data_IF_018092470225
#
_entry.id   IF_018092470225
#
_cell.length_a   1.000
_cell.length_b   1.000
_cell.length_c   1.000
_cell.angle_alpha   90.00
_cell.angle_beta   90.00
_cell.angle_gamma   90.00
#
_symmetry.space_group_name_H-M   'P 1'
#
loop_
_entity.id
_entity.type
_entity.pdbx_description
1 polymer ?
#
# COMPACT_ATOMS: atom_id res chain seq x y z
N UNK A 1 15.47 5.46 30.39
CA UNK A 1 15.49 5.77 29.22
C UNK A 1 14.09 6.21 28.75
N UNK A 2 14.56 6.58 27.11
CA UNK A 2 12.70 7.48 26.70
C UNK A 2 12.08 6.15 26.45
N UNK A 3 10.53 6.03 27.12
CA UNK A 3 9.74 5.29 25.99
C UNK A 3 9.01 6.10 25.14
N UNK A 4 8.37 5.22 24.33
CA UNK A 4 7.51 5.57 23.16
C UNK A 4 6.18 4.84 23.36
N UNK A 5 5.25 5.33 23.26
CA UNK A 5 3.52 4.99 23.38
C UNK A 5 3.40 4.78 21.44
N UNK A 6 3.09 3.89 20.89
CA UNK A 6 2.43 3.49 19.62
C UNK A 6 0.70 3.32 19.72
N UNK A 7 -0.57 4.50 19.20
CA UNK A 7 -1.38 4.06 19.03
C UNK A 7 -1.86 3.21 18.65
N UNK A 8 -2.90 2.52 18.95
CA UNK A 8 -3.67 1.81 18.21
C UNK A 8 -4.60 1.47 17.40
N UNK A 9 -4.70 1.36 15.95
CA UNK A 9 -5.91 1.37 14.74
C UNK A 9 -7.11 0.60 15.38
N UNK A 10 -6.65 -0.72 15.86
CA UNK A 10 -7.37 -1.95 16.14
C UNK A 10 -8.37 -2.53 14.53
N UNK A 11 -7.70 -2.55 13.44
CA UNK A 11 -8.13 -2.32 12.18
C UNK A 11 -8.19 -3.81 11.33
N UNK A 12 -6.66 -4.89 12.17
CA UNK A 12 -6.33 -5.51 12.03
C UNK A 12 -5.62 -5.79 9.92
N UNK A 13 -4.88 -4.59 10.00
CA UNK A 13 -4.77 -3.75 8.63
C UNK A 13 -3.36 -3.26 8.73
N UNK A 14 -2.70 -2.80 7.90
CA UNK A 14 -1.20 -2.59 7.69
C UNK A 14 -0.48 -1.74 9.05
N UNK A 15 -1.16 -0.80 8.81
CA UNK A 15 -0.98 -0.17 10.14
C UNK A 15 -1.03 -0.62 11.48
N UNK A 16 -1.78 -1.48 12.16
CA UNK A 16 -1.60 -2.33 13.29
C UNK A 16 -0.39 -3.17 12.92
N UNK A 17 0.05 -4.10 11.55
CA UNK A 17 1.28 -4.74 11.72
C UNK A 17 2.73 -3.76 11.66
N UNK A 18 2.57 -2.68 10.97
CA UNK A 18 3.64 -1.79 11.38
C UNK A 18 3.80 -1.55 12.95
N UNK A 19 2.61 -1.22 13.51
CA UNK A 19 2.63 -0.77 15.08
C UNK A 19 3.48 -2.54 15.95
N UNK A 20 3.27 -3.70 15.51
CA UNK A 20 3.61 -4.77 16.42
C UNK A 20 4.94 -5.12 15.75
N UNK A 21 5.39 -4.80 14.79
CA UNK A 21 6.22 -5.09 14.00
C UNK A 21 7.65 -3.87 14.66
N UNK A 22 7.36 -3.01 14.69
CA UNK A 22 8.14 -1.87 15.56
C UNK A 22 8.25 -1.90 16.99
N UNK A 23 7.44 -2.63 17.61
CA UNK A 23 7.33 -2.52 18.96
C UNK A 23 8.22 -4.42 19.19
N UNK A 24 7.95 -5.26 18.20
CA UNK A 24 8.92 -6.39 18.86
C UNK A 24 10.24 -5.87 18.35
N UNK A 25 10.36 -5.72 17.74
CA UNK A 25 12.45 -4.80 17.27
C UNK A 25 12.19 -3.75 17.49
N UNK A 26 11.67 -3.07 18.94
CA UNK A 26 12.15 -2.14 19.60
C UNK A 26 11.98 -2.45 21.37
N UNK A 27 11.58 -3.64 21.85
CA UNK A 27 10.80 -4.12 22.98
C UNK A 27 11.54 -2.71 24.25
N UNK A 28 12.40 -2.44 24.43
CA UNK A 28 13.47 -1.59 25.46
C UNK A 28 13.11 -0.78 25.12
N UNK A 29 12.87 0.30 24.25
CA UNK A 29 12.24 1.65 23.75
C UNK A 29 10.02 1.90 23.78
N UNK A 30 9.82 0.86 23.84
CA UNK A 30 8.37 0.48 23.41
C UNK A 30 7.62 0.82 25.03
N UNK A 31 6.30 0.97 24.90
CA UNK A 31 5.98 0.90 26.33
C UNK A 31 4.17 0.39 25.88
N UNK A 32 3.66 -0.57 26.35
CA UNK A 32 1.83 -0.63 26.48
C UNK A 32 1.78 0.92 27.40
N UNK A 33 2.22 1.30 28.71
CA UNK A 33 1.45 2.08 29.08
C UNK A 33 2.06 3.18 29.06
N UNK A 34 0.98 4.50 28.46
CA UNK A 34 1.10 5.54 28.36
C UNK A 34 1.45 6.73 29.09
N UNK A 35 1.22 6.15 30.50
CA UNK A 35 1.59 7.14 31.62
C UNK A 35 3.41 7.18 31.70
N UNK A 36 3.71 5.83 31.05
CA UNK A 36 5.66 5.58 31.35
C UNK A 36 6.29 6.35 29.99
N UNK A 37 5.17 6.44 29.29
CA UNK A 37 6.18 6.88 27.89
C UNK A 37 6.60 8.20 27.90
N UNK A 38 7.65 8.59 27.38
CA UNK A 38 8.24 10.37 27.08
C UNK A 38 7.71 10.80 25.48
N UNK A 39 7.18 10.07 24.67
CA UNK A 39 6.58 10.08 23.45
C UNK A 39 5.43 9.17 22.93
N UNK A 40 4.39 10.00 21.94
CA UNK A 40 3.41 9.42 21.94
C UNK A 40 3.70 9.48 20.62
N UNK A 41 3.65 8.24 19.98
CA UNK A 41 3.66 8.43 18.39
C UNK A 41 2.00 8.01 17.60
N UNK A 42 1.32 8.83 17.32
CA UNK A 42 -0.08 8.46 16.94
C UNK A 42 0.25 7.92 15.39
N UNK A 43 0.82 6.78 14.75
CA UNK A 43 0.66 6.05 13.88
C UNK A 43 -0.75 5.72 13.21
N UNK A 44 -1.51 5.65 14.31
CA UNK A 44 -3.18 5.50 13.52
C UNK A 44 -3.75 7.50 13.50
N UNK A 45 -3.30 7.94 12.77
CA UNK A 45 -4.41 9.54 12.83
C UNK A 45 -5.10 9.50 13.12
N UNK A 46 -6.29 8.95 12.09
CA UNK A 46 -7.59 8.91 12.36
C UNK A 46 -8.15 8.14 13.91
N UNK A 47 -7.65 7.84 14.62
CA UNK A 47 -7.80 7.44 15.98
C UNK A 47 -7.47 8.15 17.11
N UNK A 48 -6.51 9.43 16.86
CA UNK A 48 -5.84 10.30 17.58
C UNK A 48 -6.73 10.80 18.71
N UNK A 49 -8.24 10.89 18.77
CA UNK A 49 -9.12 11.28 19.63
C UNK A 49 -9.53 9.91 20.83
N UNK A 50 -8.94 8.89 21.03
CA UNK A 50 -8.88 7.82 21.74
C UNK A 50 -7.54 8.11 22.82
N UNK A 51 -6.77 8.65 21.93
CA UNK A 51 -5.31 8.77 23.10
C UNK A 51 -5.55 10.20 24.38
N UNK A 52 -6.06 10.15 25.32
CA UNK A 52 -6.53 11.24 26.29
C UNK A 52 -5.90 12.64 26.77
N UNK A 53 -6.17 13.85 26.24
CA UNK A 53 -5.90 14.95 25.64
C UNK A 53 -4.52 14.84 26.90
N UNK A 54 -4.62 14.96 28.10
CA UNK A 54 -3.29 15.28 29.21
C UNK A 54 -2.19 14.55 28.62
N UNK A 55 -1.97 13.43 27.99
CA UNK A 55 -1.01 12.68 27.47
C UNK A 55 -0.38 13.80 26.31
N UNK A 56 -1.13 14.32 25.22
CA UNK A 56 -1.20 14.76 23.89
C UNK A 56 0.08 16.26 24.41
N UNK A 57 -0.96 16.98 25.60
CA UNK A 57 0.24 18.33 26.39
C UNK A 57 0.97 17.82 27.21
N UNK A 58 1.68 16.55 27.79
CA UNK A 58 2.36 16.65 28.45
C UNK A 58 3.48 15.88 28.13
N UNK A 59 3.29 15.36 26.85
CA UNK A 59 4.65 14.34 26.17
C UNK A 59 5.10 14.90 24.60
N UNK A 60 6.22 14.12 24.48
CA UNK A 60 6.43 14.80 22.76
C UNK A 60 5.12 13.93 21.91
N UNK A 61 4.86 14.43 20.66
CA UNK A 61 3.75 13.63 19.83
C UNK A 61 4.96 14.03 18.43
N UNK A 62 4.80 12.48 18.18
CA UNK A 62 4.89 11.93 17.05
C UNK A 62 3.58 11.90 16.22
N UNK A 63 2.98 12.43 14.87
CA UNK A 63 2.17 11.98 14.34
C UNK A 63 2.60 11.43 13.27
N UNK A 64 2.35 10.19 12.26
CA UNK A 64 2.26 9.46 11.03
C UNK A 64 1.19 10.40 10.17
N UNK A 65 1.40 10.51 8.92
CA UNK A 65 0.65 11.19 7.83
C UNK A 65 0.49 9.74 6.94
N UNK A 66 -0.44 9.00 6.38
CA UNK A 66 -0.26 8.04 5.37
C UNK A 66 -0.46 8.50 4.19
N UNK A 67 -1.36 9.83 3.84
CA UNK A 67 -1.52 10.20 2.35
C UNK A 67 -2.49 11.62 2.76
N UNK A 68 -2.10 12.44 1.92
CA UNK A 68 -2.73 13.99 2.25
C UNK A 68 -2.68 14.57 0.86
N UNK A 69 -4.21 14.80 0.62
CA UNK A 69 -4.64 15.91 -0.76
C UNK A 69 -5.02 17.57 -0.19
N UNK A 70 -4.12 18.21 -0.21
CA UNK A 70 -4.54 19.52 -0.06
C UNK A 70 -5.73 20.06 -0.04
N UNK A 71 -6.29 19.60 -1.71
CA UNK A 71 -7.53 19.72 -2.02
C UNK A 71 -8.56 19.16 -1.55
N UNK A 72 -8.64 18.09 -0.95
CA UNK A 72 -9.69 17.68 -0.10
C UNK A 72 -9.26 17.98 1.68
N UNK A 73 -8.70 18.82 1.57
CA UNK A 73 -8.49 19.25 2.91
C UNK A 73 -9.24 20.46 3.09
N UNK A 74 -10.90 20.43 3.14
CA UNK A 74 -11.51 21.52 3.44
C UNK A 74 -12.77 21.22 4.56
N UNK A 75 -13.20 22.54 4.92
CA UNK A 75 -14.70 22.46 6.02
C UNK A 75 -13.88 21.38 7.48
N UNK A 76 -14.85 20.49 7.39
CA UNK A 76 -14.20 19.09 8.74
C UNK A 76 -13.10 18.99 9.13
N UNK A 77 -12.44 18.07 8.02
CA UNK A 77 -11.47 17.38 7.21
C UNK A 77 -10.47 18.28 7.99
N UNK A 78 -9.95 19.64 7.25
CA UNK A 78 -9.51 20.53 7.79
C UNK A 78 -8.90 21.12 9.23
N UNK A 79 -9.86 21.34 9.76
CA UNK A 79 -10.68 21.27 11.01
C UNK A 79 -10.32 20.26 12.15
N UNK A 80 -10.22 19.10 11.60
CA UNK A 80 -10.05 18.09 12.21
C UNK A 80 -8.27 17.60 12.18
N UNK A 81 -7.51 18.15 11.03
CA UNK A 81 -6.24 18.52 10.93
C UNK A 81 -5.71 19.54 12.21
N UNK A 82 -6.08 20.76 11.71
CA UNK A 82 -5.66 21.59 12.73
C UNK A 82 -5.63 21.53 13.99
N UNK A 83 -6.37 20.85 14.42
CA UNK A 83 -7.22 20.42 15.46
C UNK A 83 -6.37 19.45 16.32
N UNK A 84 -5.43 18.77 15.38
CA UNK A 84 -4.59 17.53 15.81
C UNK A 84 -3.01 18.20 15.66
N UNK A 85 -3.26 19.12 14.96
CA UNK A 85 -1.81 19.84 14.79
C UNK A 85 -1.16 20.92 15.82
N UNK A 86 -2.28 21.04 16.83
CA UNK A 86 -2.26 21.87 17.88
C UNK A 86 -1.37 21.06 18.69
N UNK A 87 -1.70 19.49 19.07
CA UNK A 87 -0.74 18.76 19.84
C UNK A 87 0.64 18.54 19.52
N UNK A 88 0.58 18.55 18.09
CA UNK A 88 2.32 17.51 17.17
C UNK A 88 2.98 18.03 17.17
N UNK A 89 4.29 17.75 17.91
CA UNK A 89 5.49 18.24 17.55
C UNK A 89 6.35 17.69 16.56
N UNK A 90 6.07 16.47 15.90
CA UNK A 90 6.92 16.66 14.61
C UNK A 90 6.02 15.48 13.93
N UNK A 91 6.17 15.22 12.51
CA UNK A 91 5.19 14.70 11.83
C UNK A 91 6.27 13.55 11.42
N UNK A 92 5.74 12.54 10.47
CA UNK A 92 6.57 11.39 10.05
C UNK A 92 5.95 11.36 8.94
N UNK A 93 6.52 11.43 7.49
CA UNK A 93 5.73 11.75 5.88
C UNK A 93 6.28 10.37 5.68
N UNK A 94 5.57 10.06 4.99
CA UNK A 94 6.10 8.40 4.01
C UNK A 94 6.48 8.76 2.65
N UNK A 95 5.96 9.51 2.26
CA UNK A 95 7.14 10.08 0.39
C UNK A 95 6.67 11.29 0.22
N UNK A 96 7.65 11.53 -0.68
CA UNK A 96 7.78 12.77 -1.05
C UNK A 96 6.98 13.45 -1.45
N UNK A 97 5.99 13.02 -1.73
CA UNK A 97 4.46 13.55 -2.21
C UNK A 97 3.76 14.05 -1.50
N UNK A 98 3.40 13.01 -0.08
CA UNK A 98 3.02 13.81 1.53
C UNK A 98 3.73 14.81 1.50
N UNK A 99 5.13 14.72 1.42
CA UNK A 99 5.74 16.25 1.98
C UNK A 99 5.49 17.39 1.35
N UNK A 100 5.45 17.12 -0.32
CA UNK A 100 4.74 18.30 -1.00
C UNK A 100 3.22 19.12 -0.55
N UNK A 101 2.40 18.07 -0.07
CA UNK A 101 1.14 18.37 0.44
C UNK A 101 0.93 18.73 1.32
N UNK A 102 1.87 18.60 2.64
CA UNK A 102 2.03 19.21 3.68
C UNK A 102 2.66 20.07 4.12
N UNK A 103 3.74 20.61 3.16
CA UNK A 103 4.18 22.10 3.71
C UNK A 103 3.35 23.38 2.88
N UNK A 104 2.22 22.84 2.38
CA UNK A 104 0.89 23.96 2.12
C UNK A 104 -0.11 24.04 3.55
N UNK A 105 0.17 23.22 4.06
CA UNK A 105 -1.39 23.19 5.57
C UNK A 105 -0.46 23.15 6.80
N UNK A 106 0.73 22.81 6.64
CA UNK A 106 1.30 23.07 8.24
C UNK A 106 3.04 23.00 8.54
N UNK A 107 3.40 24.04 8.98
CA UNK A 107 4.51 24.75 9.16
C UNK A 107 5.85 23.80 10.49
N UNK A 108 5.20 22.75 10.83
CA UNK A 108 5.77 21.49 11.59
C UNK A 108 6.76 21.00 11.32
N UNK A 109 7.68 20.71 12.06
CA UNK A 109 8.72 19.64 11.63
C UNK A 109 8.57 18.24 11.14
N UNK A 110 9.09 18.07 10.67
CA UNK A 110 8.90 16.44 10.18
C UNK A 110 10.18 15.71 9.61
N UNK A 111 10.06 14.56 9.60
CA UNK A 111 10.56 13.29 9.07
C UNK A 111 10.57 12.97 8.09
N UNK A 112 10.73 12.91 6.40
CA UNK A 112 10.42 11.87 5.36
C UNK A 112 11.15 10.57 5.85
N UNK A 113 10.45 9.75 5.68
CA UNK A 113 10.95 8.12 5.69
C UNK A 113 9.47 7.34 5.40
N UNK A 114 9.92 6.50 4.39
CA UNK A 114 9.10 5.99 4.34
C UNK A 114 8.79 4.76 5.17
N UNK A 115 7.64 3.83 4.90
CA UNK A 115 7.42 2.25 5.94
C UNK A 115 8.66 1.32 5.72
N UNK A 116 9.16 1.05 6.51
CA UNK A 116 10.26 -0.33 6.29
C UNK A 116 9.30 -1.60 5.36
N UNK A 117 10.03 -2.64 5.16
CA UNK A 117 9.11 -3.76 4.57
C UNK A 117 10.26 -4.82 5.63
N UNK A 118 9.42 -5.81 6.13
CA UNK A 118 10.07 -7.28 7.02
C UNK A 118 11.06 -7.83 6.10
N UNK A 119 11.98 -7.99 5.94
CA UNK A 119 12.84 -8.83 5.22
C UNK A 119 13.04 -9.96 5.55
N UNK A 120 12.35 -10.69 7.20
CA UNK A 120 11.84 -12.12 7.45
C UNK A 120 10.38 -12.57 7.00
N UNK A 121 9.51 -11.45 6.39
CA UNK A 121 8.15 -11.63 5.73
C UNK A 121 8.51 -11.84 4.48
N UNK A 122 9.05 -11.05 3.80
CA UNK A 122 8.68 -10.59 2.71
C UNK A 122 10.51 -11.14 1.94
N UNK A 123 11.00 -12.03 1.07
CA UNK A 123 11.94 -12.26 0.35
C UNK A 123 11.68 -13.06 -1.08
N UNK A 124 12.78 -12.83 -1.87
CA UNK A 124 13.23 -13.88 -2.81
C UNK A 124 12.50 -15.13 -2.90
N UNK A 125 12.37 -15.72 -3.38
CA UNK A 125 12.18 -17.69 -3.70
C UNK A 125 12.94 -17.69 -4.93
N UNK A 126 14.31 -18.60 -4.96
CA UNK A 126 15.06 -19.18 -6.09
C UNK A 126 13.68 -19.78 -7.58
N UNK A 127 13.35 -20.66 -6.76
CA UNK A 127 12.63 -22.08 -7.16
C UNK A 127 10.96 -21.40 -7.32
N UNK A 128 10.87 -20.31 -8.53
CA UNK A 128 9.73 -20.25 -8.93
C UNK A 128 9.08 -21.02 -9.42
N UNK A 129 9.71 -22.24 -10.32
CA UNK A 129 8.68 -23.12 -11.31
C UNK A 129 7.96 -23.70 -9.98
N UNK A 130 9.02 -24.64 -8.93
CA UNK A 130 8.16 -25.51 -7.88
C UNK A 130 6.97 -24.33 -6.81
N UNK A 131 7.09 -23.11 -7.39
CA UNK A 131 5.84 -22.49 -6.39
C UNK A 131 5.22 -21.95 -7.62
N UNK A 132 5.00 -22.15 -8.41
CA UNK A 132 3.97 -22.33 -9.96
C UNK A 132 3.27 -23.51 -9.39
N UNK A 133 3.73 -24.65 -9.50
CA UNK A 133 3.27 -26.31 -9.27
C UNK A 133 2.38 -25.90 -8.16
N UNK A 134 3.00 -25.81 -7.23
CA UNK A 134 2.33 -25.63 -6.00
C UNK A 134 1.07 -25.23 -5.86
N UNK A 135 0.90 -23.54 -6.80
CA UNK A 135 -0.30 -22.84 -7.19
C UNK A 135 -0.84 -23.33 -8.21
N UNK A 136 -0.53 -24.36 -9.13
CA UNK A 136 -1.28 -24.51 -9.91
C UNK A 136 -1.54 -23.62 -11.42
N UNK A 137 0.23 -22.76 -11.61
CA UNK A 137 0.13 -22.55 -12.48
C UNK A 137 1.66 -23.21 -13.46
N UNK A 138 1.30 -23.16 -14.77
CA UNK A 138 2.28 -23.94 -15.96
C UNK A 138 3.39 -22.52 -15.35
N UNK A 139 4.54 -23.58 -15.99
CA UNK A 139 5.82 -22.83 -16.05
C UNK A 139 5.81 -21.52 -17.42
N UNK A 140 5.17 -22.14 -18.36
CA UNK A 140 4.73 -21.46 -19.52
C UNK A 140 3.68 -20.40 -19.25
N UNK A 141 3.02 -20.45 -18.04
CA UNK A 141 2.15 -18.78 -18.11
C UNK A 141 2.98 -17.35 -17.28
N UNK A 142 2.57 -16.63 -18.07
CA UNK A 142 2.75 -15.10 -17.96
C UNK A 142 1.59 -14.48 -16.99
N UNK A 143 2.61 -14.67 -15.35
CA UNK A 143 1.04 -14.15 -14.58
C UNK A 143 1.32 -12.96 -14.30
N UNK A 144 0.27 -12.02 -14.65
CA UNK A 144 0.05 -10.46 -13.97
C UNK A 144 -0.51 -10.72 -12.42
N UNK A 145 0.00 -9.55 -11.58
CA UNK A 145 -0.24 -9.86 -10.00
C UNK A 145 -0.95 -7.85 -9.44
N UNK A 146 -2.05 -8.34 -9.40
CA UNK A 146 -2.50 -7.31 -8.41
C UNK A 146 -2.96 -7.71 -6.94
N UNK A 147 -2.79 -7.10 -5.68
CA UNK A 147 -3.19 -7.13 -4.79
C UNK A 147 -3.86 -6.09 -3.70
N UNK A 148 -4.07 -5.43 -4.26
CA UNK A 148 -4.79 -4.22 -3.70
C UNK A 148 -6.54 -4.29 -3.78
N UNK A 149 -6.78 -3.95 -2.76
CA UNK A 149 -8.49 -3.80 -2.30
C UNK A 149 -8.86 -3.00 -3.69
N UNK A 150 -9.77 -3.11 -4.39
CA UNK A 150 -10.67 -2.84 -6.25
C UNK A 150 -11.80 -2.48 -5.53
N UNK A 151 -12.75 -2.97 -4.70
CA UNK A 151 -14.26 -2.85 -4.36
C UNK A 151 -14.52 -1.79 -3.00
N UNK A 152 -15.73 -1.15 -2.97
CA UNK A 152 -16.45 -0.42 -2.25
C UNK A 152 -17.78 -1.00 -2.01
N UNK A 153 -18.48 -0.04 -1.14
CA UNK A 153 -20.02 0.08 -0.79
C UNK A 153 -20.28 -1.55 -0.05
N UNK A 154 -21.91 -1.83 0.08
CA UNK A 154 -21.95 -2.39 0.42
C UNK A 154 -22.35 -3.90 -0.05
N UNK A 155 -22.71 -3.80 -1.44
CA UNK A 155 -22.69 -5.02 -1.87
C UNK A 155 -21.05 -5.43 -2.89
N UNK A 156 -20.31 -4.38 -2.16
CA UNK A 156 -18.99 -4.68 -2.95
C UNK A 156 -18.31 -5.11 -4.07
N UNK A 157 -19.52 -4.34 -5.63
CA UNK A 157 -19.49 -4.65 -6.94
C UNK A 157 -18.64 -2.66 -7.10
N UNK A 158 -18.92 -1.72 -6.41
CA UNK A 158 -18.67 -0.45 -6.60
C UNK A 158 -17.08 -0.58 -7.17
N UNK A 159 -16.41 0.01 -7.97
CA UNK A 159 -15.34 0.48 -7.93
C UNK A 159 -14.35 1.10 -7.17
N UNK A 160 -13.54 1.24 -6.49
CA UNK A 160 -12.64 1.80 -6.16
C UNK A 160 -11.96 2.48 -6.53
N UNK A 161 -12.87 3.54 -7.11
CA UNK A 161 -11.73 4.57 -8.45
C UNK A 161 -10.12 4.86 -7.92
N UNK A 162 -10.01 5.09 -6.51
CA UNK A 162 -8.83 5.67 -6.05
C UNK A 162 -7.77 4.85 -5.85
N UNK A 163 -8.24 4.07 -6.41
CA UNK A 163 -7.03 2.24 -5.99
C UNK A 163 -7.12 2.01 -7.74
N UNK A 164 -7.50 2.53 -8.94
CA UNK A 164 -7.59 2.45 -10.25
C UNK A 164 -8.11 1.15 -10.60
N UNK A 165 -8.93 0.37 -9.88
CA UNK A 165 -9.67 -0.89 -10.59
C UNK A 165 -9.92 -0.67 -12.22
N UNK A 166 -10.52 0.06 -12.52
CA UNK A 166 -10.97 0.08 -13.93
C UNK A 166 -9.48 0.65 -14.57
N UNK A 167 -8.39 1.18 -14.84
CA UNK A 167 -7.38 0.98 -15.58
C UNK A 167 -7.10 -0.27 -15.11
N UNK A 168 -6.94 -0.95 -14.29
CA UNK A 168 -6.13 -2.40 -14.49
C UNK A 168 -6.71 -3.36 -15.20
N UNK A 169 -8.22 -2.98 -15.38
CA UNK A 169 -9.11 -4.04 -16.47
C UNK A 169 -8.57 -3.50 -17.34
N UNK A 170 -8.37 -2.49 -18.18
CA UNK A 170 -7.73 -2.21 -19.28
C UNK A 170 -6.46 -2.68 -19.64
N UNK A 171 -5.91 -2.40 -18.74
CA UNK A 171 -4.52 -3.23 -18.60
C UNK A 171 -3.97 -4.53 -19.55
N UNK A 172 -4.61 -5.13 -17.83
CA UNK A 172 -5.29 -6.95 -18.53
C UNK A 172 -6.08 -7.07 -19.47
N UNK A 173 -7.08 -6.74 -20.40
CA UNK A 173 -7.24 -6.61 -21.49
C UNK A 173 -6.79 -6.55 -22.44
N UNK A 174 -5.85 -5.31 -22.41
CA UNK A 174 -4.95 -4.82 -23.90
C UNK A 174 -3.74 -6.06 -24.11
N UNK A 175 -2.99 -7.09 -22.54
CA UNK A 175 -2.22 -7.65 -22.35
C UNK A 175 -3.11 -9.31 -23.16
N UNK A 176 -4.49 -9.21 -22.62
CA UNK A 176 -4.62 -10.58 -22.96
C UNK A 176 -4.89 -10.59 -24.52
N UNK A 177 -5.35 -9.35 -25.17
CA UNK A 177 -5.45 -9.40 -26.91
C UNK A 177 -3.76 -9.59 -27.35
N UNK A 178 -3.18 -8.66 -26.90
CA UNK A 178 -1.91 -8.92 -27.44
C UNK A 178 -1.22 -9.88 -27.53
N UNK A 179 -1.22 -10.95 -26.38
CA UNK A 179 -0.63 -12.05 -26.29
C UNK A 179 -1.41 -13.20 -26.90
N UNK A 180 -2.50 -13.09 -28.24
CA UNK A 180 -3.41 -13.61 -28.54
C UNK A 180 -4.05 -14.66 -27.46
N UNK A 181 -4.50 -14.22 -26.38
CA UNK A 181 -4.90 -14.83 -25.20
C UNK A 181 -4.60 -16.00 -24.86
N UNK A 182 -3.19 -16.39 -25.06
CA UNK A 182 -2.67 -17.70 -24.52
C UNK A 182 -1.62 -17.47 -23.58
N UNK A 183 -1.82 -18.49 -22.63
CA UNK A 183 -0.38 -18.30 -21.39
C UNK A 183 -1.02 -16.93 -20.17
N UNK A 184 -1.90 -16.05 -20.54
CA UNK A 184 -1.93 -14.63 -19.77
C UNK A 184 -2.88 -15.63 -18.64
N UNK A 185 -2.26 -15.57 -17.50
CA UNK A 185 -3.05 -15.43 -15.86
C UNK A 185 -3.39 -14.36 -15.50
N UNK A 186 -4.12 -13.97 -14.73
CA UNK A 186 -4.35 -13.01 -13.46
C UNK A 186 -4.21 -13.42 -12.23
N UNK A 187 -3.68 -13.10 -11.05
CA UNK A 187 -3.81 -13.14 -9.95
C UNK A 187 -3.81 -12.50 -8.97
N UNK A 188 -5.07 -12.93 -8.46
CA UNK A 188 -5.63 -11.86 -7.26
C UNK A 188 -5.36 -12.33 -5.95
N UNK A 189 -4.91 -11.25 -5.32
CA UNK A 189 -4.83 -11.63 -3.42
C UNK A 189 -5.48 -10.46 -2.81
N UNK A 190 -6.08 -10.55 -1.65
CA UNK A 190 -6.20 -9.60 -1.15
C UNK A 190 -7.81 -9.62 -0.57
N UNK A 191 -8.84 -8.58 0.13
CA UNK A 191 -9.92 -8.65 0.54
C UNK A 191 -10.69 -7.95 -0.64
N UNK A 192 -11.97 -7.84 -0.82
CA UNK A 192 -12.72 -7.09 -1.59
C UNK A 192 -12.70 -7.14 -3.14
N UNK A 193 -12.07 -8.10 -3.55
CA UNK A 193 -12.05 -7.82 -5.21
C UNK A 193 -13.27 -8.22 -6.44
N UNK A 194 -14.67 -8.32 -6.29
CA UNK A 194 -15.19 -8.26 -6.81
C UNK A 194 -15.62 -7.85 -7.73
N UNK A 195 -15.34 -6.55 -8.00
CA UNK A 195 -15.52 -5.61 -9.01
C UNK A 195 -13.93 -5.94 -10.19
N UNK A 196 -12.84 -6.19 -10.04
CA UNK A 196 -12.11 -6.67 -10.75
C UNK A 196 -12.58 -8.35 -11.30
N UNK A 197 -12.83 -9.32 -10.53
CA UNK A 197 -13.52 -10.89 -11.12
C UNK A 197 -14.55 -10.47 -11.44
N UNK A 198 -15.79 -9.53 -11.61
CA UNK A 198 -16.49 -8.91 -12.49
C UNK A 198 -16.37 -8.98 -13.40
N UNK A 199 -15.36 -8.35 -13.95
CA UNK A 199 -14.86 -7.65 -15.12
C UNK A 199 -13.98 -8.61 -15.94
N UNK A 200 -12.96 -9.55 -15.30
CA UNK A 200 -12.19 -10.47 -15.84
C UNK A 200 -13.40 -11.49 -16.32
N UNK A 201 -14.18 -12.09 -15.31
CA UNK A 201 -15.37 -12.77 -15.95
C UNK A 201 -16.15 -12.21 -17.03
N UNK A 202 -16.51 -10.99 -17.26
CA UNK A 202 -17.24 -10.67 -18.43
C UNK A 202 -16.02 -10.83 -19.75
N UNK A 203 -15.01 -10.82 -19.60
CA UNK A 203 -13.67 -10.29 -20.53
C UNK A 203 -13.20 -11.83 -21.01
N UNK A 204 -13.56 -13.06 -20.12
CA UNK A 204 -13.10 -14.68 -20.27
C UNK A 204 -11.56 -14.31 -19.88
N UNK A 205 -11.36 -13.12 -19.27
CA UNK A 205 -9.68 -13.75 -18.88
C UNK A 205 -9.77 -14.30 -17.39
N UNK A 206 -8.55 -15.03 -18.05
CA UNK A 206 -8.15 -16.64 -16.84
C UNK A 206 -7.95 -15.81 -15.66
N UNK A 207 -8.21 -15.81 -14.23
CA UNK A 207 -7.51 -15.70 -12.98
C UNK A 207 -7.68 -16.91 -12.19
N UNK A 208 -6.37 -16.20 -11.27
CA UNK A 208 -6.84 -17.05 -10.09
C UNK A 208 -7.00 -16.20 -8.54
N UNK A 209 -8.07 -16.23 -7.41
CA UNK A 209 -8.09 -15.13 -6.63
C UNK A 209 -7.71 -16.04 -5.01
N UNK A 210 -7.00 -15.50 -4.80
CA UNK A 210 -6.88 -15.71 -2.81
C UNK A 210 -7.18 -14.37 -1.82
N UNK A 211 -7.97 -15.10 -0.98
CA UNK A 211 -9.01 -13.96 0.03
C UNK A 211 -8.10 -14.00 1.21
N UNK A 212 -7.69 -13.31 1.68
CA UNK A 212 -6.95 -13.13 3.06
C UNK A 212 -6.20 -14.39 3.11
N UNK A 213 -5.01 -14.27 2.14
CA UNK A 213 -3.79 -15.38 2.66
C UNK A 213 -3.13 -14.84 4.11
N UNK A 214 -2.09 -15.38 4.60
CA UNK A 214 -1.22 -15.45 5.66
C UNK A 214 0.11 -14.39 4.62
N UNK A 215 0.94 -13.66 5.55
CA UNK A 215 2.07 -13.68 5.03
C UNK A 215 3.10 -14.35 4.46
N UNK A 216 3.17 -15.45 5.24
CA UNK A 216 4.06 -16.35 4.15
C UNK A 216 3.51 -16.65 2.86
N UNK A 217 1.84 -17.09 2.62
CA UNK A 217 1.77 -17.00 1.39
C UNK A 217 1.41 -15.58 0.40
N UNK A 218 1.48 -14.75 0.84
CA UNK A 218 1.90 -13.45 0.02
C UNK A 218 3.18 -13.40 -0.60
N UNK A 219 3.68 -13.68 0.58
CA UNK A 219 5.44 -13.74 -0.17
C UNK A 219 5.36 -14.87 -1.28
N UNK A 220 4.65 -16.17 -0.91
CA UNK A 220 5.21 -16.70 -2.08
C UNK A 220 4.50 -16.20 -3.35
N UNK A 221 2.90 -15.50 -3.18
CA UNK A 221 2.57 -15.57 -4.51
C UNK A 221 3.62 -13.82 -5.07
N UNK A 222 3.86 -12.97 -4.69
CA UNK A 222 4.91 -12.26 -4.81
C UNK A 222 5.76 -13.04 -6.23
N UNK A 223 6.55 -13.89 -5.51
CA UNK A 223 7.44 -14.77 -6.30
C UNK A 223 6.93 -15.30 -7.22
N UNK A 224 5.70 -15.57 -7.87
CA UNK A 224 5.50 -16.27 -8.96
C UNK A 224 4.87 -15.60 -10.14
N UNK A 225 4.69 -13.80 -9.78
CA UNK A 225 4.46 -13.54 -10.55
C UNK A 225 5.47 -12.86 -11.75
N UNK A 226 5.09 -12.45 -12.77
CA UNK A 226 5.86 -11.93 -13.92
C UNK A 226 6.11 -10.51 -14.28
N UNK A 227 5.08 -10.17 -13.92
CA UNK A 227 4.66 -8.90 -13.41
C UNK A 227 3.64 -8.16 -12.49
N UNK A 228 4.02 -7.31 -10.97
CA UNK A 228 3.42 -6.52 -10.27
C UNK A 228 2.94 -5.67 -10.95
N UNK A 229 1.51 -4.92 -10.96
CA UNK A 229 0.53 -3.96 -11.31
C UNK A 229 0.31 -2.66 -10.19
N UNK A 230 0.46 -1.54 -10.24
CA UNK A 230 -0.06 -0.69 -9.18
C UNK A 230 -1.18 0.65 -10.39
N UNK A 231 -1.87 0.22 -10.39
CA UNK A 231 -2.89 1.41 -11.09
C UNK A 231 -3.40 2.83 -10.35
N UNK A 232 -2.97 2.73 -9.18
CA UNK A 232 -3.57 3.68 -8.15
C UNK A 232 -3.81 5.07 -9.01
N UNK A 233 -4.65 5.96 -8.71
CA UNK A 233 -4.78 7.33 -8.49
C UNK A 233 -4.34 7.79 -7.38
N UNK A 234 -4.37 7.33 -6.00
CA UNK A 234 -3.93 7.99 -5.32
C UNK A 234 -3.46 6.80 -4.31
N UNK A 235 -2.37 6.96 -3.78
CA UNK A 235 -1.52 6.08 -2.57
C UNK A 235 -0.56 7.51 -2.01
N UNK A 236 -0.61 7.03 -0.31
CA UNK A 236 0.20 7.38 0.22
C UNK A 236 1.52 7.17 0.50
N UNK A 237 2.06 5.70 0.40
CA UNK A 237 3.02 4.62 0.52
C UNK A 237 2.55 3.78 0.16
N UNK A 238 2.45 2.76 -1.30
CA UNK A 238 1.62 1.99 -1.24
C UNK A 238 2.64 0.43 -0.80
N UNK A 239 2.56 -0.15 0.05
CA UNK A 239 3.36 -1.19 0.76
C UNK A 239 3.81 -2.50 -0.63
N UNK A 240 2.85 -2.61 -1.22
CA UNK A 240 2.97 -3.61 -2.51
C UNK A 240 4.62 -3.48 -2.97
N UNK A 241 4.54 -1.88 -3.11
CA UNK A 241 5.62 -1.60 -3.85
C UNK A 241 7.43 -2.46 -3.43
N UNK A 242 7.20 -2.04 -2.32
CA UNK A 242 7.93 -2.50 -1.44
C UNK A 242 7.98 -3.62 -1.54
N UNK A 243 7.08 -4.50 -0.90
CA UNK A 243 6.90 -5.90 -0.80
C UNK A 243 7.24 -6.50 -2.22
N UNK A 244 7.05 -6.05 -2.96
CA UNK A 244 7.13 -6.68 -5.06
C UNK A 244 8.58 -6.10 -5.51
N UNK A 245 9.37 -4.95 -4.73
CA UNK A 245 10.68 -4.75 -4.99
C UNK A 245 11.64 -6.00 -4.15
N UNK A 246 10.83 -6.29 -2.87
CA UNK A 246 11.99 -7.24 -1.79
C UNK A 246 12.33 -8.47 -2.58
N UNK A 247 11.25 -8.49 -3.10
CA UNK A 247 10.59 -10.21 -3.72
C UNK A 247 11.40 -10.45 -5.18
N UNK A 248 12.31 -8.98 -5.46
CA UNK A 248 12.87 -9.15 -6.61
C UNK A 248 11.33 -9.44 -8.39
N UNK A 249 10.39 -9.21 -7.68
CA UNK A 249 9.26 -9.11 -8.56
C UNK A 249 9.02 -8.22 -9.71
N UNK A 250 8.98 -7.86 -11.23
CA UNK A 250 8.95 -6.95 -11.95
C UNK A 250 7.63 -6.69 -11.29
N UNK A 251 7.62 -4.93 -11.33
CA UNK A 251 6.79 -4.24 -11.17
C UNK A 251 6.72 -2.87 -11.94
N UNK A 252 5.29 -2.61 -12.07
CA UNK A 252 5.06 -1.20 -12.77
C UNK A 252 3.77 -0.63 -12.25
N UNK A 253 4.38 0.63 -11.85
CA UNK A 253 3.46 1.26 -11.05
C UNK A 253 2.80 3.21 -11.42
N UNK A 254 1.41 3.52 -11.12
CA UNK A 254 1.68 4.67 -11.38
C UNK A 254 2.45 5.60 -10.32
N UNK A 255 2.41 6.48 -10.60
CA UNK A 255 3.47 7.75 -10.33
C UNK A 255 2.62 8.15 -8.76
N UNK A 256 2.77 7.45 -8.07
CA UNK A 256 2.01 7.35 -6.48
C UNK A 256 2.46 6.90 -5.39
N UNK A 257 2.46 7.53 -4.29
CA UNK A 257 3.39 7.73 -3.07
C UNK A 257 4.69 7.21 -3.18
N UNK A 258 5.18 6.39 -2.43
CA UNK A 258 6.34 6.03 -2.63
C UNK A 258 7.09 5.76 -3.97
N UNK A 259 6.16 5.46 -5.23
CA UNK A 259 6.75 4.73 -6.35
C UNK A 259 7.79 5.56 -7.22
N UNK A 260 8.06 6.84 -7.14
CA UNK A 260 9.16 7.36 -7.87
C UNK A 260 10.10 7.50 -6.90
N UNK A 261 10.48 6.80 -5.62
CA UNK A 261 11.54 6.48 -4.27
C UNK A 261 12.32 5.43 -4.56
N UNK A 262 11.37 4.47 -5.63
CA UNK A 262 11.57 3.02 -5.26
C UNK A 262 11.79 2.48 -6.25
N UNK A 263 11.08 3.16 -7.51
CA UNK A 263 11.19 2.68 -8.55
C UNK A 263 12.16 3.39 -10.11
N UNK A 264 12.30 2.39 -10.79
CA UNK A 264 13.21 3.29 -12.23
C UNK A 264 11.53 3.90 -13.06
N UNK A 265 12.60 4.99 -13.36
CA UNK A 265 11.58 6.03 -14.45
C UNK A 265 11.03 5.07 -15.07
N UNK A 266 11.37 3.73 -15.88
CA UNK A 266 11.13 3.14 -16.69
C UNK A 266 9.96 2.19 -16.52
N UNK A 267 9.51 2.03 -14.98
CA UNK A 267 9.09 1.16 -14.11
C UNK A 267 7.78 2.14 -13.69
N UNK A 268 7.46 3.27 -14.33
CA UNK A 268 6.56 4.14 -14.17
C UNK A 268 5.83 4.61 -15.32
N UNK A 269 4.47 4.71 -15.28
CA UNK A 269 3.50 4.93 -16.39
C UNK A 269 2.23 6.13 -15.83
N UNK A 270 2.62 6.70 -16.53
CA UNK A 270 1.58 7.74 -16.42
C UNK A 270 0.31 7.67 -17.72
N UNK A 271 -0.93 7.39 -16.92
CA UNK A 271 -2.11 7.18 -17.51
C UNK A 271 -2.77 8.97 -18.11
N UNK A 272 -1.95 9.33 -19.41
CA UNK A 272 -2.25 10.32 -19.89
C UNK A 272 -3.76 10.25 -20.73
N UNK A 273 -5.00 10.88 -20.05
CA UNK A 273 -6.04 10.30 -20.70
C UNK A 273 -6.34 9.21 -21.71
N UNK A 274 -7.32 8.52 -21.16
CA UNK A 274 -8.26 7.02 -21.22
C UNK A 274 -7.98 6.89 -23.00
N UNK A 275 -7.22 7.65 -23.71
CA UNK A 275 -7.82 6.73 -24.85
C UNK A 275 -6.03 6.38 -25.34
N UNK A 276 -5.11 6.00 -24.82
CA UNK A 276 -3.75 5.44 -24.98
C UNK A 276 -3.23 4.08 -24.65
N UNK A 277 -3.19 3.14 -25.69
CA UNK A 277 -2.49 1.59 -25.71
C UNK A 277 -1.32 1.95 -24.78
N UNK A 278 -1.00 1.08 -23.53
CA UNK A 278 -0.13 1.09 -22.88
C UNK A 278 0.93 0.27 -23.66
N UNK A 279 2.43 0.03 -23.70
CA UNK A 279 3.43 -0.18 -23.91
C UNK A 279 4.03 -0.41 -22.39
N UNK A 280 3.83 -1.63 -22.33
CA UNK A 280 4.64 -2.06 -20.99
C UNK A 280 5.58 -2.23 -21.62
N UNK A 281 7.05 -2.05 -21.47
CA UNK A 281 8.25 -2.75 -21.79
C UNK A 281 8.75 -2.94 -20.17
N UNK A 282 8.71 -4.31 -19.47
CA UNK A 282 8.88 -4.44 -17.92
C UNK A 282 10.72 -4.96 -18.63
N UNK A 283 11.36 -3.13 -18.10
CA UNK A 283 13.26 -3.95 -18.28
C UNK A 283 12.90 -4.64 -17.15
N UNK A 284 13.25 -5.30 -16.49
CA UNK A 284 13.57 -5.93 -15.44
C UNK A 284 14.99 -5.76 -14.98
#
# INVERSE_FOLDING_TARGET
MKKIYINEANESWIVDRFRSEFINNNPNICTENIKEASIVWIIAPWTWKKIPKKYLHQKKVLCTIHHLEEKELKGKQLREFLKRDSYVDRYHLISKKTVGDFKSISDKEYTHLPFWVNSKNYFHIEDKDNLREKYQFSVDDFILGSFQRDSEGKNTNTPKLIKGPDRLVEIFQNYWETQNKKNLKVLLSGYRRNYLINELEKRQIPYKYFERTDIKTLNELYNILDLYIVSSRLEGGPQSIVEAAITKTPIISTDVGVASEVLDESSIFNIADDSKKYNINASG
#
